data_IF_629554777997
#
_entry.id   IF_629554777997
#
_cell.length_a   1.000
_cell.length_b   1.000
_cell.length_c   1.000
_cell.angle_alpha   90.00
_cell.angle_beta   90.00
_cell.angle_gamma   90.00
#
_symmetry.space_group_name_H-M   'P 1'
#
loop_
_entity.id
_entity.type
_entity.pdbx_description
1 polymer ?
#
# COMPACT_ATOMS: atom_id res chain seq x y z
N UNK A 1 -4.22 1.88 -19.30
CA UNK A 1 -5.30 1.56 -18.32
C UNK A 1 -6.18 2.28 -17.61
N UNK A 2 -7.40 2.57 -17.79
CA UNK A 2 -8.11 3.59 -17.55
C UNK A 2 -9.07 3.48 -16.18
N UNK A 3 -9.02 2.25 -14.89
CA UNK A 3 -9.22 1.69 -14.19
C UNK A 3 -8.62 2.71 -13.21
N UNK A 4 -9.75 3.36 -12.31
CA UNK A 4 -9.11 3.87 -11.04
C UNK A 4 -8.76 3.31 -10.29
N UNK A 5 -7.26 2.95 -9.57
CA UNK A 5 -6.51 2.07 -8.83
C UNK A 5 -5.67 2.66 -8.02
N UNK A 6 -5.88 1.88 -6.85
CA UNK A 6 -5.19 2.36 -5.85
C UNK A 6 -4.53 1.23 -4.81
N UNK A 7 -3.17 1.29 -4.58
CA UNK A 7 -2.44 0.12 -3.72
C UNK A 7 -1.99 0.79 -2.37
N UNK A 8 -2.34 -0.93 -1.86
CA UNK A 8 -1.97 -0.29 -0.03
C UNK A 8 -1.01 -1.04 0.53
N UNK A 9 -0.07 -0.47 1.41
CA UNK A 9 0.79 -1.36 2.41
C UNK A 9 0.35 -1.47 3.91
N UNK A 10 -0.45 -2.96 4.20
CA UNK A 10 -1.18 -2.71 5.53
C UNK A 10 -0.11 -3.39 6.80
N UNK A 11 0.74 -1.90 6.97
CA UNK A 11 1.59 -2.25 8.10
C UNK A 11 0.48 -2.20 9.89
N UNK A 12 1.70 -2.52 10.77
CA UNK A 12 0.68 -2.52 12.67
C UNK A 12 0.12 -0.72 12.39
N UNK A 13 1.22 0.31 12.48
CA UNK A 13 0.85 1.47 12.50
C UNK A 13 0.45 2.41 11.86
N UNK A 14 0.77 2.11 10.21
CA UNK A 14 0.20 2.62 9.34
C UNK A 14 -0.23 1.96 8.22
N UNK A 15 -1.07 2.59 7.11
CA UNK A 15 -1.53 1.62 6.36
C UNK A 15 -1.04 2.73 4.90
N UNK A 16 0.33 2.54 4.32
CA UNK A 16 0.47 3.37 3.38
C UNK A 16 -0.07 3.80 1.99
N UNK A 17 -0.63 4.36 1.16
CA UNK A 17 -1.47 4.12 0.35
C UNK A 17 -1.11 5.16 -1.14
N UNK A 18 -1.06 4.78 -2.26
CA UNK A 18 -0.61 5.23 -3.59
C UNK A 18 -1.42 4.71 -4.63
N UNK A 19 -1.84 5.80 -5.48
CA UNK A 19 -2.75 5.78 -6.55
C UNK A 19 -2.18 6.19 -7.92
N UNK A 20 -2.40 5.27 -9.20
CA UNK A 20 -2.21 6.07 -10.54
C UNK A 20 -2.97 7.32 -10.98
N UNK A 21 -2.51 8.11 -11.79
CA UNK A 21 -3.07 9.24 -11.95
C UNK A 21 -2.74 9.87 -13.22
N UNK A 22 -2.88 9.53 -14.49
CA UNK A 22 -2.67 9.76 -15.78
C UNK A 22 -0.92 9.16 -15.96
N UNK A 23 -0.94 7.77 -15.77
CA UNK A 23 0.33 6.78 -15.71
C UNK A 23 1.28 7.06 -14.63
N UNK A 24 1.55 7.82 -14.26
CA UNK A 24 1.99 8.62 -12.99
C UNK A 24 1.60 7.55 -12.03
N UNK A 25 2.29 6.68 -11.03
CA UNK A 25 1.80 6.76 -9.88
C UNK A 25 2.52 7.86 -8.50
N UNK A 26 1.30 8.22 -7.65
CA UNK A 26 1.87 9.29 -6.24
C UNK A 26 1.38 8.73 -5.01
N UNK A 27 2.31 9.00 -4.40
CA UNK A 27 1.85 8.72 -2.97
C UNK A 27 1.04 9.67 -2.34
N UNK A 28 0.03 8.80 -1.70
CA UNK A 28 -1.42 9.59 -0.93
C UNK A 28 -0.63 9.63 0.70
N UNK A 29 -1.37 10.40 1.67
CA UNK A 29 -1.31 10.53 2.40
C UNK A 29 -1.52 9.05 3.65
N UNK A 30 -0.51 8.22 4.59
CA UNK A 30 -0.85 7.64 4.87
C UNK A 30 -2.39 7.40 5.86
N UNK A 31 -2.92 6.03 5.94
CA UNK A 31 -3.96 6.66 6.85
C UNK A 31 -3.03 6.13 8.56
N UNK A 32 -2.96 6.80 9.25
CA UNK A 32 -2.92 6.53 10.75
C UNK A 32 -3.56 5.08 11.18
N UNK A 33 -3.23 4.05 11.87
CA UNK A 33 -3.92 2.92 12.21
C UNK A 33 -4.12 3.54 13.65
N UNK A 34 -4.46 3.49 14.84
CA UNK A 34 -5.62 3.47 15.88
C UNK A 34 -5.85 1.96 16.04
N UNK A 35 -6.53 1.47 15.52
CA UNK A 35 -7.02 0.07 15.41
C UNK A 35 -7.84 -0.33 14.01
N UNK A 36 -8.23 -1.30 13.94
CA UNK A 36 -8.66 -2.01 12.77
C UNK A 36 -9.95 -1.64 12.09
N UNK A 37 -10.89 -1.23 13.26
CA UNK A 37 -12.11 -1.04 12.06
C UNK A 37 -12.16 0.69 11.72
N UNK A 38 -11.67 1.38 12.48
CA UNK A 38 -11.17 2.97 12.38
C UNK A 38 -10.51 2.77 10.89
N UNK A 39 -9.14 2.35 10.72
CA UNK A 39 -8.70 2.37 9.51
C UNK A 39 -9.10 1.73 8.21
N UNK A 40 -10.00 0.72 8.67
CA UNK A 40 -10.82 -0.18 7.77
C UNK A 40 -11.68 1.38 7.02
N UNK A 41 -12.69 2.21 8.04
CA UNK A 41 -13.40 2.45 7.24
C UNK A 41 -13.01 4.09 6.71
N UNK A 42 -11.45 4.44 7.11
CA UNK A 42 -10.71 5.47 6.52
C UNK A 42 -10.71 4.70 5.24
N UNK A 43 -9.79 3.63 5.06
CA UNK A 43 -9.86 3.30 3.73
C UNK A 43 -10.74 3.21 2.76
N UNK A 44 -11.92 2.94 3.21
CA UNK A 44 -13.23 2.59 2.53
C UNK A 44 -13.73 4.33 1.91
N UNK A 45 -13.53 5.35 3.09
CA UNK A 45 -13.74 6.27 2.53
C UNK A 45 -12.79 6.79 1.24
N UNK A 46 -11.78 6.64 1.43
CA UNK A 46 -10.65 7.04 0.51
C UNK A 46 -11.13 6.61 -1.06
N UNK A 47 -11.19 4.76 -0.38
CA UNK A 47 -11.62 4.07 -2.21
C UNK A 47 -12.91 4.74 -2.46
N UNK A 48 -13.98 5.26 -1.96
CA UNK A 48 -15.33 5.73 -2.30
C UNK A 48 -14.94 7.51 -2.77
N UNK A 49 -14.33 8.11 -2.03
CA UNK A 49 -14.35 9.71 -2.31
C UNK A 49 -13.27 9.32 -4.28
N UNK A 50 -12.39 8.70 -3.90
CA UNK A 50 -11.84 8.59 -5.37
C UNK A 50 -12.50 7.37 -6.47
N UNK A 51 -13.38 6.90 -6.93
CA UNK A 51 -13.86 6.58 -7.42
C UNK A 51 -13.33 4.73 -7.66
N UNK A 52 -12.66 4.20 -6.55
CA UNK A 52 -11.30 3.38 -6.79
C UNK A 52 -12.37 1.57 -7.59
N UNK A 53 -12.11 1.46 -8.50
CA UNK A 53 -12.45 0.07 -8.84
C UNK A 53 -11.46 -1.12 -8.86
N UNK A 54 -10.26 -0.44 -8.47
CA UNK A 54 -9.21 -1.99 -8.02
C UNK A 54 -8.36 -1.16 -6.68
N UNK A 55 -8.25 -2.59 -5.84
CA UNK A 55 -7.66 -2.32 -4.72
C UNK A 55 -6.28 -2.94 -4.95
N UNK A 56 -5.28 -2.48 -4.61
CA UNK A 56 -3.81 -3.30 -4.62
C UNK A 56 -3.37 -3.50 -3.16
N UNK A 57 -3.51 -5.00 -2.93
CA UNK A 57 -2.79 -4.96 -1.84
C UNK A 57 -1.32 -5.74 -1.66
N UNK A 58 -0.45 -4.85 -0.77
CA UNK A 58 0.29 -5.56 -0.53
C UNK A 58 0.49 -6.90 0.36
N UNK A 59 1.29 -7.94 -0.02
CA UNK A 59 0.94 -9.64 0.82
C UNK A 59 2.55 -9.92 0.57
N UNK A 60 2.63 -10.28 1.55
CA UNK A 60 4.30 -11.03 1.53
C UNK A 60 4.14 -12.49 1.71
N UNK A 61 5.22 -13.13 0.46
CA UNK A 61 4.63 -14.56 0.23
C UNK A 61 4.62 -15.73 1.49
N UNK A 62 4.14 -16.11 0.99
CA UNK A 62 3.77 -17.29 2.34
C UNK A 62 4.98 -18.39 2.28
N UNK A 63 5.44 -18.40 3.46
CA UNK A 63 6.57 -19.89 3.85
C UNK A 63 6.68 -19.53 4.96
N UNK A 64 7.55 -18.80 5.87
CA UNK A 64 7.93 -18.43 7.25
C UNK A 64 6.42 -18.02 8.17
N UNK A 65 6.51 -18.98 9.69
CA UNK A 65 5.76 -19.01 10.27
C UNK A 65 5.02 -16.98 10.95
N UNK A 66 6.24 -16.11 11.11
CA UNK A 66 5.89 -14.64 10.71
C UNK A 66 5.46 -13.75 9.56
N UNK A 67 5.10 -14.74 8.36
CA UNK A 67 4.34 -14.47 6.91
C UNK A 67 3.04 -14.79 7.26
N UNK A 68 2.99 -15.97 7.89
CA UNK A 68 1.46 -16.83 7.77
C UNK A 68 0.64 -16.28 8.74
N UNK A 69 1.05 -15.14 9.69
CA UNK A 69 0.59 -14.65 10.82
C UNK A 69 0.38 -13.08 10.12
N UNK A 70 0.85 -12.79 9.46
CA UNK A 70 0.62 -11.45 8.80
C UNK A 70 -0.14 -11.36 7.43
N UNK A 71 0.18 -12.77 6.79
CA UNK A 71 -1.32 -12.80 5.70
C UNK A 71 -2.57 -12.52 6.33
N UNK A 72 -2.52 -13.51 7.89
CA UNK A 72 -3.84 -13.42 8.29
C UNK A 72 -4.59 -12.17 8.75
N UNK A 73 -3.42 -11.62 9.16
CA UNK A 73 -3.94 -10.19 9.82
C UNK A 73 -3.79 -9.28 8.34
N UNK A 74 -3.67 -9.20 7.54
CA UNK A 74 -3.81 -8.77 6.18
C UNK A 74 -5.47 -9.19 5.68
N UNK A 75 -5.74 -10.35 5.28
CA UNK A 75 -6.83 -10.80 5.03
C UNK A 75 -7.72 -10.62 6.09
N UNK A 76 -7.65 -10.50 7.42
CA UNK A 76 -8.67 -10.19 8.41
C UNK A 76 -9.12 -8.72 7.86
N UNK A 77 -7.87 -8.00 7.63
CA UNK A 77 -8.00 -6.30 7.93
C UNK A 77 -9.64 -6.02 6.41
N UNK A 78 -8.29 -6.47 5.53
CA UNK A 78 -9.63 -6.54 3.79
C UNK A 78 -10.57 -7.15 4.02
N UNK A 79 -11.06 -7.87 4.83
CA UNK A 79 -12.35 -8.81 5.31
C UNK A 79 -13.26 -7.71 5.87
N UNK A 80 -12.64 -6.39 6.52
CA UNK A 80 -13.22 -5.27 7.63
C UNK A 80 -13.68 -4.65 5.98
N UNK A 81 -13.85 -4.12 5.00
CA UNK A 81 -13.63 -3.41 4.41
C UNK A 81 -15.14 -3.74 4.12
N UNK A 82 -15.97 -1.97 3.52
CA UNK A 82 -17.01 -2.82 2.76
C UNK A 82 -16.87 -2.35 1.23
N UNK A 83 -15.35 -2.28 0.85
CA UNK A 83 -15.45 -1.90 -0.52
C UNK A 83 -15.98 -3.35 -1.78
N UNK A 84 -16.35 -2.98 -2.50
CA UNK A 84 -17.08 -3.68 -3.80
C UNK A 84 -16.40 -4.20 -5.02
N UNK A 85 -15.24 -3.25 -4.91
CA UNK A 85 -14.33 -3.36 -6.13
C UNK A 85 -13.52 -4.40 -6.23
N UNK A 86 -12.70 -4.90 -7.04
CA UNK A 86 -11.61 -5.95 -7.69
C UNK A 86 -10.35 -6.04 -6.13
N UNK A 87 -10.27 -7.07 -5.62
CA UNK A 87 -9.21 -6.79 -4.90
C UNK A 87 -7.78 -7.76 -5.27
N UNK A 88 -7.10 -7.08 -5.88
CA UNK A 88 -5.22 -8.06 -6.45
C UNK A 88 -4.69 -8.04 -5.17
N UNK A 89 -4.02 -9.06 -4.86
CA UNK A 89 -3.12 -8.96 -4.34
C UNK A 89 -1.67 -8.82 -4.46
N UNK A 90 -0.64 -8.61 -4.22
CA UNK A 90 0.70 -8.14 -4.49
C UNK A 90 2.11 -8.90 -4.25
N UNK A 91 2.72 -10.09 -4.08
CA UNK A 91 4.08 -10.66 -3.62
C UNK A 91 5.18 -9.16 -3.30
N UNK A 92 5.38 -8.90 -1.83
CA UNK A 92 6.00 -8.01 -0.98
C UNK A 92 8.01 -8.37 -1.52
N UNK A 93 8.06 -9.73 -0.75
CA UNK A 93 9.31 -10.37 -0.34
C UNK A 93 10.50 -9.96 -0.85
N UNK A 94 10.57 -9.41 -2.51
CA UNK A 94 11.73 -8.66 -3.17
C UNK A 94 12.13 -7.19 -2.59
N UNK A 95 11.06 -6.76 -2.00
CA UNK A 95 11.05 -5.47 -1.88
C UNK A 95 12.33 -4.15 -0.83
N UNK A 96 12.73 -4.89 0.06
CA UNK A 96 14.09 -4.82 1.25
C UNK A 96 15.17 -4.36 -0.15
N UNK A 97 15.31 -4.34 -0.58
CA UNK A 97 16.85 -3.60 -1.44
C UNK A 97 16.86 -2.71 -1.87
N UNK A 98 15.79 -2.51 -3.01
CA UNK A 98 15.15 -1.12 -3.36
C UNK A 98 14.85 0.17 -2.99
N UNK A 99 13.97 -0.11 -1.83
CA UNK A 99 13.59 1.08 -0.96
C UNK A 99 14.77 1.73 0.00
N UNK A 100 15.60 0.71 0.38
CA UNK A 100 16.83 1.62 1.05
C UNK A 100 17.41 2.52 -0.29
N UNK A 101 17.50 2.26 -1.82
CA UNK A 101 18.27 2.89 -3.09
C UNK A 101 17.98 4.04 -3.29
N UNK A 102 16.13 4.03 -3.27
CA UNK A 102 15.21 5.26 -3.62
C UNK A 102 15.40 6.02 -2.30
N UNK A 103 16.03 6.06 -1.00
CA UNK A 103 16.15 6.81 -0.26
C UNK A 103 17.02 7.24 -0.04
N UNK A 104 18.21 6.73 -1.04
CA UNK A 104 19.72 7.24 -0.55
C UNK A 104 20.13 8.59 -1.73
N UNK A 105 18.93 8.97 -2.15
CA UNK A 105 18.89 10.17 -2.81
C UNK A 105 18.42 11.35 -1.81
N UNK A 106 17.67 10.62 -1.04
CA UNK A 106 17.03 12.44 -0.18
C UNK A 106 18.17 12.66 0.91
N UNK A 107 18.65 13.67 0.96
CA UNK A 107 19.46 14.45 1.77
C UNK A 107 18.62 14.06 3.44
N UNK A 108 19.63 13.70 4.39
CA UNK A 108 19.32 13.25 5.83
C UNK A 108 17.91 13.68 6.91
N UNK A 109 17.90 14.99 6.37
CA UNK A 109 16.62 15.99 7.01
C UNK A 109 15.45 15.56 6.37
N UNK A 110 15.35 15.26 4.80
CA UNK A 110 14.54 15.10 4.21
C UNK A 110 13.28 13.29 4.57
N UNK A 111 14.89 12.68 4.64
CA UNK A 111 14.39 11.41 5.24
C UNK A 111 14.12 11.32 6.25
N UNK A 112 14.22 12.06 7.39
CA UNK A 112 14.19 12.03 8.84
C UNK A 112 12.42 12.74 8.92
N UNK A 113 12.23 13.84 8.07
CA UNK A 113 10.88 14.33 7.81
C UNK A 113 10.23 13.34 6.76
N UNK A 114 10.42 12.81 6.44
CA UNK A 114 9.38 12.06 5.51
C UNK A 114 9.36 10.68 6.78
N UNK A 115 10.00 10.22 7.29
CA UNK A 115 9.76 9.05 8.61
C UNK A 115 8.83 9.22 9.17
N UNK A 116 8.97 10.56 9.97
CA UNK A 116 7.87 11.42 10.94
C UNK A 116 6.73 11.56 10.03
N UNK A 117 6.92 11.64 9.33
CA UNK A 117 5.36 12.30 8.03
C UNK A 117 4.61 11.03 8.01
N UNK A 118 5.15 9.99 7.74
CA UNK A 118 4.75 8.47 7.08
C UNK A 118 4.83 8.50 5.87
N UNK A 119 5.49 9.29 5.48
CA UNK A 119 5.50 9.25 3.79
C UNK A 119 6.39 7.62 3.67
N UNK A 120 7.22 7.50 3.76
CA UNK A 120 7.82 6.42 3.92
C UNK A 120 6.57 5.51 3.57
N UNK A 121 6.03 5.03 4.38
CA UNK A 121 4.63 4.17 4.20
C UNK A 121 3.94 4.02 2.85
N UNK A 122 4.01 4.99 2.46
CA UNK A 122 3.05 5.48 1.17
C UNK A 122 4.30 5.12 -0.05
N UNK A 123 5.42 5.24 -0.10
CA UNK A 123 6.37 4.57 -0.81
C UNK A 123 5.87 3.45 -0.81
N UNK A 124 6.20 2.58 -0.18
CA UNK A 124 5.95 0.76 -0.28
C UNK A 124 4.70 0.44 -1.51
N UNK A 125 3.37 1.31 -0.42
CA UNK A 125 2.28 1.46 -1.30
C UNK A 125 2.66 1.52 -3.24
N UNK A 126 3.66 2.66 -3.46
CA UNK A 126 3.76 2.87 -5.05
C UNK A 126 4.79 1.73 -5.05
N UNK A 127 5.66 1.08 -4.82
CA UNK A 127 6.32 -0.29 -5.24
C UNK A 127 5.41 -1.63 -5.71
N UNK A 128 4.37 -1.51 -4.82
CA UNK A 128 2.94 -2.16 -4.68
C UNK A 128 2.18 -1.82 -6.29
N UNK A 129 1.87 -1.08 -6.49
CA UNK A 129 1.36 -0.52 -7.27
C UNK A 129 2.07 -0.65 -8.56
N UNK A 130 3.43 -0.11 -8.65
CA UNK A 130 4.02 -0.37 -10.03
C UNK A 130 4.77 -1.73 -10.08
N UNK A 131 4.39 -2.83 -9.21
CA UNK A 131 4.58 -3.85 -9.60
C UNK A 131 3.49 -4.65 -10.50
N UNK A 132 2.00 -4.30 -9.54
CA UNK A 132 1.03 -4.76 -10.67
C UNK A 132 0.76 -3.96 -12.08
N UNK A 133 0.98 -2.63 -12.05
CA UNK A 133 1.03 -2.44 -13.49
C UNK A 133 1.79 -3.18 -14.42
N UNK A 134 3.16 -3.22 -13.98
CA UNK A 134 4.07 -3.89 -14.61
C UNK A 134 3.25 -5.44 -14.93
N UNK A 135 2.75 -6.12 -14.08
CA UNK A 135 2.60 -7.23 -14.43
C UNK A 135 1.29 -7.53 -15.57
N UNK A 136 0.53 -6.42 -15.58
CA UNK A 136 -0.59 -6.17 -16.49
C UNK A 136 0.01 -6.16 -17.56
N UNK A 137 1.28 -6.06 -17.81
CA UNK A 137 1.78 -5.30 -19.49
C UNK A 137 2.31 -6.33 -20.10
N UNK A 138 2.45 -7.34 -19.36
CA UNK A 138 2.93 -9.23 -20.15
C UNK A 138 1.91 -9.64 -20.23
#
# INVERSE_FOLDING_TARGET
>A
MNHCILACDVGLKRIGLATLKQEIILPLPPIIRINRNQAAKELDNVLKERNIHILVVGMPSGGEAEHSDTQKRISHFISLLSFEGEICFVNEDYTSFNALQSLSYMKRQNRARAQKDGRIDSLSACEILQRYIQSQKS
#
